data_IF_708462213154
#
_entry.id   IF_708462213154
#
_cell.length_a   1.000
_cell.length_b   1.000
_cell.length_c   1.000
_cell.angle_alpha   90.00
_cell.angle_beta   90.00
_cell.angle_gamma   90.00
#
_symmetry.space_group_name_H-M   'P 1'
#
loop_
_entity.id
_entity.type
_entity.pdbx_description
1 polymer ?
#
# COMPACT_ATOMS: atom_id res chain seq x y z
N UNK A 1 -21.08 -2.19 2.81
CA UNK A 1 -20.38 -2.36 4.43
C UNK A 1 -19.02 -1.84 4.25
N UNK A 2 -18.86 -0.89 5.08
CA UNK A 2 -17.57 -0.47 4.99
C UNK A 2 -16.30 -1.50 5.75
N UNK A 3 -15.12 -1.38 4.67
CA UNK A 3 -14.20 -2.57 4.82
C UNK A 3 -13.46 -2.10 6.31
N UNK A 4 -13.44 -2.62 7.49
CA UNK A 4 -12.90 -2.37 8.71
C UNK A 4 -11.60 -2.95 8.72
N UNK A 5 -10.52 -2.60 9.21
CA UNK A 5 -9.25 -3.26 9.61
C UNK A 5 -9.28 -3.25 10.93
N UNK A 6 -7.98 -4.64 11.35
CA UNK A 6 -8.00 -4.65 13.08
C UNK A 6 -6.61 -3.85 12.89
N UNK A 7 -6.36 -3.15 13.88
CA UNK A 7 -4.93 -2.46 14.78
C UNK A 7 -4.18 -2.64 15.89
N UNK A 8 -3.43 -2.99 16.08
CA UNK A 8 -2.87 -2.34 17.51
C UNK A 8 -1.96 -1.06 17.86
N UNK A 9 -2.44 -0.55 18.73
CA UNK A 9 -2.27 0.60 18.65
C UNK A 9 -0.63 1.06 19.68
N UNK A 10 -0.01 2.04 20.02
CA UNK A 10 1.09 1.81 20.17
C UNK A 10 1.04 1.73 21.62
N UNK A 11 -0.06 2.22 22.70
CA UNK A 11 -0.14 1.37 23.62
C UNK A 11 -0.47 -0.21 24.25
N UNK A 12 -0.47 -0.64 23.01
CA UNK A 12 -0.55 -2.20 23.04
C UNK A 12 -2.62 -2.43 22.44
N UNK A 13 -3.17 -1.34 22.62
CA UNK A 13 -4.51 -1.67 22.41
C UNK A 13 -5.08 -2.60 20.98
N UNK A 14 -5.92 -3.21 20.83
CA UNK A 14 -6.35 -3.27 19.73
C UNK A 14 -8.10 -2.71 19.12
N UNK A 15 -8.10 -2.30 18.22
CA UNK A 15 -9.23 -1.90 17.60
C UNK A 15 -9.41 -1.86 16.16
N UNK A 16 -10.43 -1.43 15.41
CA UNK A 16 -10.88 -1.22 14.11
C UNK A 16 -10.93 -0.56 13.89
N UNK A 17 -10.27 0.34 12.09
CA UNK A 17 -10.56 1.75 12.01
C UNK A 17 -10.57 1.06 10.42
N UNK A 18 -11.26 2.49 9.59
CA UNK A 18 -11.66 1.94 7.90
C UNK A 18 -9.54 2.35 7.31
N UNK A 19 -10.03 2.16 6.22
CA UNK A 19 -8.58 1.97 5.60
C UNK A 19 -8.31 3.43 5.31
N UNK A 20 -9.03 4.43 5.40
CA UNK A 20 -8.48 5.99 5.32
C UNK A 20 -7.86 6.53 6.86
N UNK A 21 -8.46 5.72 7.63
CA UNK A 21 -8.17 5.86 8.94
C UNK A 21 -6.34 5.37 9.30
N UNK A 22 -6.58 4.16 8.58
CA UNK A 22 -5.63 2.99 9.17
C UNK A 22 -4.34 4.14 8.41
N UNK A 23 -4.49 4.55 6.79
CA UNK A 23 -3.60 5.43 6.13
C UNK A 23 -2.59 6.34 6.60
N UNK A 24 -3.51 6.99 7.82
CA UNK A 24 -3.28 8.44 8.68
C UNK A 24 -2.45 8.12 9.93
N UNK A 25 -3.14 6.95 10.84
CA UNK A 25 -2.56 6.17 11.86
C UNK A 25 -1.04 5.76 11.50
N UNK A 26 -0.82 4.92 10.22
CA UNK A 26 0.36 4.60 9.77
C UNK A 26 1.56 5.71 9.38
N UNK A 27 0.82 7.18 8.49
CA UNK A 27 1.73 8.07 8.75
C UNK A 27 2.18 8.63 9.63
N UNK A 28 1.75 8.59 10.80
CA UNK A 28 1.61 9.28 12.12
C UNK A 28 2.80 8.60 13.08
N UNK A 29 2.62 6.83 12.13
CA UNK A 29 3.13 6.03 13.32
C UNK A 29 2.64 5.86 14.62
N UNK A 30 0.75 6.06 14.81
CA UNK A 30 0.40 5.99 15.77
C UNK A 30 -0.02 4.59 16.24
N UNK A 31 0.15 3.26 15.34
CA UNK A 31 -0.10 1.93 15.45
C UNK A 31 1.34 1.10 15.14
N UNK A 32 1.31 0.26 16.20
CA UNK A 32 1.84 -0.83 15.61
C UNK A 32 1.76 -2.36 14.71
N UNK A 33 0.83 -2.83 14.54
CA UNK A 33 0.52 -3.29 13.70
C UNK A 33 -0.73 -3.19 13.02
N UNK A 34 -1.02 -3.90 12.28
CA UNK A 34 -2.62 -3.69 11.21
C UNK A 34 -2.95 -5.09 10.61
N UNK A 35 -3.98 -5.79 10.98
CA UNK A 35 -4.15 -6.90 10.09
C UNK A 35 -4.74 -7.09 8.64
N UNK A 36 -3.78 -7.74 8.06
CA UNK A 36 -4.62 -8.04 6.49
C UNK A 36 -5.69 -9.07 6.08
N UNK A 37 -6.25 -9.87 5.20
CA UNK A 37 -6.57 -11.24 4.50
C UNK A 37 -5.00 -11.98 4.73
N UNK A 38 -3.81 -11.60 4.56
CA UNK A 38 -3.16 -12.62 5.12
C UNK A 38 -2.15 -12.98 6.48
N UNK A 39 -2.67 -11.96 7.09
CA UNK A 39 -1.83 -12.14 8.57
C UNK A 39 -2.17 -10.47 8.64
N UNK A 40 -0.99 -10.37 10.29
CA UNK A 40 -0.65 -8.75 10.67
C UNK A 40 0.74 -8.79 9.88
N UNK A 41 0.58 -7.19 9.97
CA UNK A 41 1.68 -6.87 9.45
C UNK A 41 2.30 -5.58 10.54
N UNK A 42 3.08 -5.54 11.13
CA UNK A 42 4.07 -5.29 12.05
C UNK A 42 4.87 -3.87 11.52
N UNK A 43 4.59 -2.49 11.90
CA UNK A 43 5.18 -1.45 11.35
C UNK A 43 6.94 -1.10 12.04
N UNK A 44 7.41 -0.66 10.98
CA UNK A 44 8.95 -0.33 11.30
C UNK A 44 9.72 -1.55 11.37
N UNK A 45 9.28 -2.72 11.29
CA UNK A 45 10.12 -4.05 11.35
C UNK A 45 9.43 -4.51 10.14
N UNK A 46 8.16 -4.99 9.48
CA UNK A 46 8.11 -5.31 8.22
C UNK A 46 8.57 -4.42 7.12
N UNK A 47 9.13 -4.99 6.18
CA UNK A 47 8.98 -3.09 5.54
C UNK A 47 7.58 -2.86 4.37
N UNK A 48 7.17 -2.40 4.94
CA UNK A 48 5.99 -1.27 4.50
C UNK A 48 6.33 -0.67 3.23
N UNK A 49 5.96 -1.79 2.45
CA UNK A 49 6.28 -1.25 0.89
C UNK A 49 7.28 -1.56 0.24
N UNK A 50 8.17 -2.11 -0.21
CA UNK A 50 9.73 -1.85 -0.93
C UNK A 50 9.01 -1.03 -1.70
N UNK A 51 10.06 0.02 -1.68
CA UNK A 51 9.97 1.30 -2.71
C UNK A 51 9.70 0.38 -4.23
N UNK A 52 8.99 1.60 -5.22
CA UNK A 52 8.72 0.71 -6.47
C UNK A 52 9.51 1.20 -6.93
N UNK A 53 10.38 -0.04 -7.38
CA UNK A 53 11.67 -0.04 -8.18
C UNK A 53 11.01 0.72 -9.61
N UNK A 54 11.89 1.65 -10.01
CA UNK A 54 11.62 2.06 -10.93
C UNK A 54 11.53 1.02 -12.08
N UNK A 55 10.13 0.54 -12.69
CA UNK A 55 10.20 -0.09 -13.50
C UNK A 55 10.53 0.10 -15.09
N UNK A 56 11.59 0.16 -15.10
CA UNK A 56 12.51 0.00 -16.30
C UNK A 56 12.43 -0.55 -17.54
N UNK A 57 11.48 -1.58 -17.83
CA UNK A 57 11.11 -2.31 -18.35
C UNK A 57 9.65 -1.61 -19.38
N UNK A 58 9.48 -1.92 -20.85
CA UNK A 58 8.13 -1.92 -21.45
C UNK A 58 6.94 -2.35 -20.95
N UNK A 59 6.04 -0.98 -20.51
CA UNK A 59 5.21 -1.61 -19.90
C UNK A 59 4.39 -2.61 -20.51
N UNK A 60 4.09 -3.45 -19.64
CA UNK A 60 3.31 -4.85 -19.53
C UNK A 60 1.75 -4.50 -20.14
N UNK A 61 1.43 -3.30 -20.26
CA UNK A 61 -0.30 -2.84 -20.94
C UNK A 61 -0.25 -2.76 -22.35
N UNK A 62 -0.62 -3.15 -22.59
CA UNK A 62 -1.16 -2.89 -24.40
C UNK A 62 -1.19 -1.69 -24.92
N UNK A 63 -1.35 -1.16 -24.00
CA UNK A 63 -1.82 0.65 -24.27
C UNK A 63 -0.24 1.27 -24.49
N UNK A 64 0.53 0.90 -23.85
CA UNK A 64 1.84 1.71 -23.62
C UNK A 64 2.38 1.84 -25.30
N UNK A 65 1.95 1.38 -26.28
CA UNK A 65 2.56 0.45 -27.47
C UNK A 65 1.96 1.43 -28.65
N UNK A 66 1.74 2.77 -28.81
CA UNK A 66 0.54 2.89 -29.63
C UNK A 66 1.07 4.55 -29.90
N UNK A 67 2.04 5.08 -29.70
CA UNK A 67 2.58 6.48 -29.90
C UNK A 67 4.35 7.00 -30.72
N UNK A 68 4.76 5.12 -30.84
CA UNK A 68 6.44 5.50 -31.78
C UNK A 68 6.52 5.31 -33.24
N UNK A 69 5.39 5.04 -33.96
CA UNK A 69 4.72 4.15 -35.20
C UNK A 69 4.02 5.18 -36.28
N UNK A 70 3.56 6.66 -36.05
CA UNK A 70 3.41 6.89 -36.92
C UNK A 70 3.77 8.02 -37.52
N UNK A 71 4.82 8.08 -38.42
CA UNK A 71 6.13 8.33 -39.26
C UNK A 71 4.78 9.20 -39.96
N UNK A 72 4.95 10.41 -39.82
CA UNK A 72 4.71 11.26 -40.64
C UNK A 72 5.82 11.84 -41.34
N UNK A 73 5.60 11.40 -42.91
CA UNK A 73 6.10 12.32 -43.88
C UNK A 73 5.13 12.38 -45.13
#
# INVERSE_FOLDING_TARGET
MEKQIKVIYLDGSAGTVTPSVLDYLIERHEIVAFCRSEGWIRIGKDPIRKEKHKFEGPGRRAGDLWSSDLGLN
#
